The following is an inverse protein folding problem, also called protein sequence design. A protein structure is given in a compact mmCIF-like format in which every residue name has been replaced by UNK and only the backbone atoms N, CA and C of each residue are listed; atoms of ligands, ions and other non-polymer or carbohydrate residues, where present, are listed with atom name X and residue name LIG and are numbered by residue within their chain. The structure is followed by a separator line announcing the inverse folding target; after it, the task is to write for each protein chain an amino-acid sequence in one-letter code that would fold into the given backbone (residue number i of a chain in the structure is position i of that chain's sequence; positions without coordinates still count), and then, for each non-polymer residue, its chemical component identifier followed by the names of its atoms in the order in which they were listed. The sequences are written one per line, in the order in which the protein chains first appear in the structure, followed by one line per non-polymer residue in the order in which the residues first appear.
data_IF_095766230657
#
_entry.id   IF_095766230657
#
_cell.length_a   1.000
_cell.length_b   1.000
_cell.length_c   1.000
_cell.angle_alpha   90.00
_cell.angle_beta   90.00
_cell.angle_gamma   90.00
#
_symmetry.space_group_name_H-M   'P 1'
#
loop_
_entity.id
_entity.type
_entity.pdbx_description
1 polymer ?
#
# COMPACT_ATOMS: atom_id res chain seq x y z
N UNK A 1 6.60 -11.92 -21.54
CA UNK A 1 6.85 -13.23 -20.42
C UNK A 1 5.62 -14.36 -20.14
N UNK A 2 5.70 -15.41 -20.44
CA UNK A 2 4.66 -16.50 -19.94
C UNK A 2 4.76 -16.08 -18.61
N UNK A 3 3.33 -16.57 -17.84
CA UNK A 3 3.14 -16.88 -16.54
C UNK A 3 4.18 -18.22 -16.30
N UNK A 4 4.38 -19.31 -16.59
CA UNK A 4 5.58 -20.32 -16.56
C UNK A 4 7.07 -19.56 -16.41
N UNK A 5 7.06 -18.53 -16.89
CA UNK A 5 8.89 -17.99 -17.02
C UNK A 5 8.92 -16.78 -15.97
N UNK A 6 7.66 -16.54 -15.61
CA UNK A 6 7.53 -15.18 -14.84
C UNK A 6 7.39 -15.73 -13.49
N UNK A 7 7.06 -17.25 -13.17
CA UNK A 7 6.97 -17.96 -11.65
C UNK A 7 8.96 -18.40 -11.63
N UNK A 8 9.13 -18.94 -12.53
CA UNK A 8 10.57 -19.68 -12.57
C UNK A 8 11.58 -18.38 -12.24
N UNK A 9 11.25 -17.34 -12.71
CA UNK A 9 12.07 -15.97 -12.44
C UNK A 9 11.90 -15.45 -11.14
N UNK A 10 11.03 -15.91 -10.26
CA UNK A 10 10.22 -15.26 -9.07
C UNK A 10 10.92 -16.10 -7.97
N UNK A 11 10.84 -17.96 -8.22
CA UNK A 11 11.70 -18.26 -7.86
C UNK A 11 13.39 -18.25 -7.72
N UNK A 12 13.89 -18.60 -8.87
CA UNK A 12 15.57 -17.87 -8.54
C UNK A 12 15.11 -16.58 -7.60
N UNK A 13 14.63 -15.59 -7.59
CA UNK A 13 15.11 -14.62 -6.93
C UNK A 13 14.39 -14.12 -5.60
N UNK A 14 13.39 -15.09 -4.97
CA UNK A 14 13.54 -15.68 -3.72
C UNK A 14 14.32 -16.52 -2.52
N UNK A 15 15.48 -17.27 -3.46
CA UNK A 15 16.21 -18.34 -3.29
C UNK A 15 17.76 -16.89 -3.33
N UNK A 16 17.52 -16.22 -4.34
CA UNK A 16 18.84 -15.88 -4.43
C UNK A 16 18.53 -14.37 -3.41
N UNK A 17 17.43 -13.95 -3.02
CA UNK A 17 17.50 -13.15 -2.02
C UNK A 17 17.83 -13.49 -0.60
N UNK A 18 17.46 -14.87 -0.51
CA UNK A 18 17.61 -15.50 1.03
C UNK A 18 19.19 -15.53 1.03
N UNK A 19 19.71 -15.83 0.11
CA UNK A 19 21.06 -16.25 0.36
C UNK A 19 21.97 -13.96 0.53
N UNK A 20 21.57 -13.58 -0.67
CA UNK A 20 22.22 -12.29 -0.61
C UNK A 20 21.83 -11.35 0.78
N UNK A 21 20.89 -11.72 1.71
CA UNK A 21 20.14 -11.02 3.09
C UNK A 21 21.03 -12.44 3.98
N UNK A 22 21.23 -13.37 3.98
CA UNK A 22 21.81 -14.35 4.92
C UNK A 22 23.37 -13.91 4.82
N UNK A 23 24.12 -13.87 3.91
CA UNK A 23 25.50 -13.82 3.46
C UNK A 23 25.97 -12.20 3.96
N UNK A 24 25.10 -11.05 3.34
CA UNK A 24 25.05 -9.74 4.07
C UNK A 24 25.09 -9.78 4.91
N UNK A 25 23.85 -9.79 5.96
CA UNK A 25 24.04 -9.56 6.90
C UNK A 25 25.22 -9.93 7.80
N UNK A 26 25.55 -11.64 7.62
CA UNK A 26 26.51 -11.91 8.53
C UNK A 26 27.87 -11.49 7.64
N UNK A 27 28.21 -10.64 7.21
CA UNK A 27 29.14 -9.99 7.02
C UNK A 27 29.21 -8.29 7.19
N UNK A 28 28.05 -7.61 7.72
CA UNK A 28 27.92 -6.40 8.92
C UNK A 28 28.60 -5.45 7.62
N UNK A 29 28.65 -4.16 8.31
CA UNK A 29 29.19 -3.08 7.70
C UNK A 29 30.55 -2.94 6.78
N UNK A 30 30.55 -4.26 6.31
CA UNK A 30 31.57 -4.39 4.90
C UNK A 30 31.56 -4.05 3.77
N UNK A 31 31.86 -3.63 2.91
CA UNK A 31 31.44 -3.06 1.16
C UNK A 31 30.75 -4.38 1.30
N UNK A 32 31.02 -5.30 1.09
CA UNK A 32 30.23 -6.45 0.28
C UNK A 32 28.96 -6.78 1.05
N UNK A 33 28.80 -6.66 2.58
CA UNK A 33 27.84 -6.86 3.19
C UNK A 33 26.53 -5.94 2.98
N UNK A 34 27.07 -4.75 2.97
CA UNK A 34 26.38 -3.70 2.41
C UNK A 34 25.85 -3.71 0.87
N UNK A 35 26.92 -4.28 0.08
CA UNK A 35 26.40 -4.69 -1.48
C UNK A 35 25.48 -5.68 -1.61
N UNK A 36 25.74 -6.88 -0.73
CA UNK A 36 25.02 -8.01 -0.41
C UNK A 36 23.06 -7.88 0.34
N UNK A 37 22.95 -6.74 0.55
CA UNK A 37 21.76 -6.44 0.96
C UNK A 37 21.23 -5.35 0.40
N UNK A 38 21.90 -4.32 -0.37
CA UNK A 38 21.06 -3.19 -1.50
C UNK A 38 20.80 -4.80 -2.72
N UNK A 39 21.73 -5.51 -3.25
CA UNK A 39 20.87 -6.48 -4.09
C UNK A 39 20.02 -7.31 -3.60
N UNK A 40 20.20 -8.02 -2.39
CA UNK A 40 18.66 -7.99 -1.83
C UNK A 40 17.32 -7.31 -1.98
N UNK A 41 18.13 -6.30 -1.23
CA UNK A 41 16.04 -5.29 -1.69
C UNK A 41 16.12 -5.30 -3.16
N UNK A 42 17.46 -5.04 -4.00
CA UNK A 42 16.58 -5.03 -5.80
C UNK A 42 15.82 -6.31 -5.91
N UNK A 43 15.96 -7.80 -5.46
CA UNK A 43 15.83 -8.69 -5.62
C UNK A 43 13.75 -8.66 -4.98
N UNK A 44 14.04 -8.32 -4.19
CA UNK A 44 12.59 -8.30 -3.48
C UNK A 44 11.78 -7.22 -3.76
N UNK A 45 12.14 -6.26 -4.77
CA UNK A 45 10.86 -5.69 -5.28
C UNK A 45 10.83 -5.91 -6.52
N UNK A 46 11.82 -6.71 -7.33
CA UNK A 46 11.46 -7.58 -8.32
C UNK A 46 10.74 -8.77 -7.91
N UNK A 47 10.49 -9.48 -7.26
CA UNK A 47 9.55 -10.40 -6.81
C UNK A 47 8.50 -9.65 -6.68
N UNK A 48 7.96 -8.77 -6.25
CA UNK A 48 6.98 -7.83 -5.93
C UNK A 48 6.35 -7.37 -7.42
N UNK A 49 7.00 -7.15 -8.16
CA UNK A 49 6.83 -6.69 -9.53
C UNK A 49 6.39 -8.12 -10.64
N UNK A 50 7.27 -8.87 -10.85
CA UNK A 50 6.64 -10.56 -11.11
C UNK A 50 5.32 -10.93 -10.60
N UNK A 51 5.34 -10.64 -9.40
CA UNK A 51 3.90 -11.20 -8.64
C UNK A 51 3.03 -10.54 -9.06
N UNK A 52 3.45 -8.83 -9.30
CA UNK A 52 2.01 -8.06 -9.68
C UNK A 52 1.50 -8.36 -10.81
N UNK A 53 2.42 -8.77 -12.17
CA UNK A 53 2.45 -9.05 -12.96
C UNK A 53 1.57 -10.32 -13.54
N UNK A 54 1.99 -11.56 -12.36
CA UNK A 54 1.43 -12.66 -12.58
C UNK A 54 -0.17 -12.51 -12.07
N UNK A 55 -0.62 -11.40 -11.04
CA UNK A 55 -1.80 -11.70 -10.34
C UNK A 55 -2.76 -10.78 -10.69
N UNK A 56 -2.23 -9.37 -11.22
CA UNK A 56 -3.17 -7.88 -11.53
C UNK A 56 -4.55 -8.56 -12.12
N UNK A 57 -4.59 -9.51 -13.35
CA UNK A 57 -5.46 -9.86 -14.21
C UNK A 57 -6.72 -10.41 -13.58
N UNK A 58 -6.13 -11.36 -11.90
CA UNK A 58 -7.22 -12.40 -11.68
C UNK A 58 -7.70 -11.88 -9.77
N UNK A 59 -6.47 -11.41 -9.58
CA UNK A 59 -6.64 -10.93 -7.82
C UNK A 59 -6.09 -9.74 -7.90
N UNK A 60 -6.18 -8.69 -8.00
CA UNK A 60 -5.56 -7.31 -7.90
C UNK A 60 -6.05 -6.48 -6.82
N UNK A 61 -6.33 -7.00 -5.94
CA UNK A 61 -6.37 -6.39 -4.32
C UNK A 61 -4.98 -6.72 -3.59
N UNK A 62 -4.75 -8.29 -4.01
CA UNK A 62 -3.46 -9.11 -3.98
C UNK A 62 -2.42 -8.70 -4.57
N UNK A 63 -2.57 -8.45 -5.51
CA UNK A 63 -1.27 -7.93 -6.44
C UNK A 63 -0.59 -6.92 -6.06
N UNK A 64 -1.45 -5.53 -6.30
CA UNK A 64 -1.24 -4.52 -5.69
C UNK A 64 -0.57 -4.70 -4.16
N UNK A 65 -1.39 -4.64 -3.36
CA UNK A 65 -0.95 -5.01 -1.63
C UNK A 65 0.50 -6.09 -1.46
N UNK A 66 0.91 -6.76 -2.12
CA UNK A 66 1.83 -7.65 -2.10
C UNK A 66 3.15 -6.30 -2.42
N UNK A 67 2.86 -5.62 -3.89
CA UNK A 67 3.31 -5.03 -4.58
C UNK A 67 4.21 -3.66 -3.43
N UNK A 68 3.19 -3.02 -3.37
CA UNK A 68 3.51 -2.00 -1.84
C UNK A 68 3.98 -2.55 -1.27
N UNK A 69 3.94 -4.07 -0.33
CA UNK A 69 4.97 -4.22 0.45
C UNK A 69 6.23 -5.05 0.39
N UNK A 70 6.56 -5.43 -0.98
CA UNK A 70 7.53 -5.99 -1.47
C UNK A 70 8.55 -4.33 -1.65
N UNK A 71 8.13 -3.65 -2.00
CA UNK A 71 8.18 -1.94 -2.56
C UNK A 71 9.18 -1.32 -0.79
N UNK A 72 7.87 -1.68 0.06
CA UNK A 72 8.10 -1.03 1.69
C UNK A 72 9.66 -2.00 2.18
N UNK A 73 9.12 -3.44 2.35
CA UNK A 73 10.67 -4.23 2.70
C UNK A 73 11.60 -4.01 2.36
N UNK A 74 11.86 -3.84 0.81
CA UNK A 74 12.89 -3.28 0.11
C UNK A 74 13.98 -1.91 0.34
N UNK A 75 12.48 -1.01 0.93
CA UNK A 75 13.35 0.52 1.03
C UNK A 75 13.74 0.17 2.14
N UNK A 76 12.93 -0.24 3.17
CA UNK A 76 13.23 -0.17 4.49
C UNK A 76 14.67 -0.94 4.72
N UNK A 77 14.61 -2.16 4.18
CA UNK A 77 16.35 -2.83 4.56
C UNK A 77 17.52 -2.45 3.49
N UNK A 78 16.93 -1.47 2.59
CA UNK A 78 18.22 -0.26 2.25
C UNK A 78 18.20 0.90 3.27
N UNK A 79 17.32 1.60 3.65
CA UNK A 79 17.77 2.38 4.51
C UNK A 79 17.99 1.58 6.04
N UNK A 80 17.80 0.93 6.48
CA UNK A 80 18.64 0.23 7.29
C UNK A 80 19.71 -0.12 7.70
N UNK A 81 20.67 -0.75 6.14
CA UNK A 81 22.38 -0.90 5.99
C UNK A 81 22.39 0.67 5.99
N UNK A 82 22.19 1.51 5.42
CA UNK A 82 22.55 2.80 5.43
C UNK A 82 22.71 3.73 6.92
N UNK A 83 21.79 3.53 7.60
CA UNK A 83 21.19 3.83 8.76
C UNK A 83 22.43 3.40 9.63
N UNK A 84 22.55 1.97 9.54
CA UNK A 84 23.37 1.14 10.38
C UNK A 84 24.72 2.01 10.78
N UNK A 85 25.67 2.72 9.09
CA UNK A 85 26.94 2.98 9.60
C UNK A 85 26.58 4.77 9.60
N UNK A 86 25.47 5.45 9.55
CA UNK A 86 25.52 7.10 9.96
C UNK A 86 24.61 7.07 11.15
N UNK A 87 24.30 6.04 12.11
CA UNK A 87 23.18 6.23 13.06
C UNK A 87 23.33 5.48 13.96
N UNK A 88 23.20 4.30 14.04
CA UNK A 88 23.94 3.07 14.90
C UNK A 88 22.80 1.82 14.59
N UNK A 89 22.87 0.69 15.43
CA UNK A 89 22.47 -0.28 15.47
C UNK A 89 20.86 0.18 15.43
N UNK A 90 20.67 0.76 16.71
CA UNK A 90 18.97 0.73 17.01
C UNK A 90 18.48 1.10 15.62
N UNK A 91 18.87 2.11 15.36
CA UNK A 91 17.97 2.33 13.61
C UNK A 91 17.70 1.57 12.84
N UNK A 92 19.28 0.80 12.74
CA UNK A 92 18.96 -0.84 11.36
C UNK A 92 17.49 -1.66 12.46
N UNK A 93 18.02 -1.99 13.38
CA UNK A 93 17.16 -2.68 14.28
C UNK A 93 15.83 -2.13 13.58
N UNK A 94 15.42 -0.87 14.02
CA UNK A 94 14.21 -0.87 14.29
C UNK A 94 13.87 -0.72 12.52
N UNK A 95 14.65 -0.21 11.49
CA UNK A 95 14.05 -0.37 9.96
C UNK A 95 13.92 -2.06 9.75
N UNK A 96 14.78 -2.87 10.52
CA UNK A 96 14.87 -4.37 9.66
C UNK A 96 12.53 -4.93 10.50
N UNK A 97 12.78 -4.45 11.66
CA UNK A 97 11.40 -5.08 12.25
C UNK A 97 10.07 -4.43 11.23
N UNK A 98 10.24 -2.85 11.26
CA UNK A 98 9.31 -2.14 10.14
C UNK A 98 9.43 -2.97 8.33
N UNK A 99 10.26 -3.80 8.21
CA UNK A 99 10.03 -4.34 6.93
C UNK A 99 9.41 -5.72 7.52
N UNK A 100 10.15 -6.60 7.96
CA UNK A 100 9.18 -7.67 8.10
C UNK A 100 7.77 -7.40 8.82
N UNK A 101 7.49 -6.71 9.63
CA UNK A 101 5.87 -6.05 9.85
C UNK A 101 5.23 -5.53 8.28
N UNK A 102 6.11 -5.58 7.52
CA UNK A 102 5.23 -5.14 6.33
C UNK A 102 5.49 -6.01 4.99
N UNK A 103 6.04 -6.83 5.10
CA UNK A 103 6.48 -8.19 4.45
C UNK A 103 5.13 -9.44 4.87
N UNK A 104 5.40 -9.64 6.51
CA UNK A 104 4.57 -10.41 6.96
C UNK A 104 3.06 -9.94 6.54
N UNK A 105 2.73 -8.78 6.74
CA UNK A 105 1.20 -8.44 6.47
C UNK A 105 0.62 -8.47 5.31
N UNK A 106 1.87 -8.13 4.08
CA UNK A 106 1.43 -7.99 2.74
C UNK A 106 1.56 -8.97 2.13
N UNK A 107 2.11 -9.97 2.92
CA UNK A 107 2.01 -11.72 2.05
C UNK A 107 1.10 -12.48 2.02
N UNK A 108 0.25 -12.33 3.23
CA UNK A 108 -0.79 -13.05 3.75
C UNK A 108 -1.65 -12.99 2.48
N UNK A 109 -2.39 -11.88 1.86
CA UNK A 109 -3.09 -11.98 1.12
C UNK A 109 -2.25 -12.59 0.17
N UNK A 110 -1.55 -12.44 -0.50
CA UNK A 110 -0.75 -13.16 -1.83
C UNK A 110 -0.63 -14.69 -1.45
N UNK A 111 -0.60 -15.58 -0.04
CA UNK A 111 -0.78 -17.36 -0.16
C UNK A 111 -2.12 -17.24 -0.62
N UNK A 112 -3.39 -16.73 0.12
CA UNK A 112 -4.57 -16.84 0.08
C UNK A 112 -4.83 -16.44 -1.93
N UNK A 113 -4.29 -15.99 -2.64
CA UNK A 113 -4.24 -15.72 -3.70
C UNK A 113 -3.76 -16.50 -4.41
N UNK A 114 -2.82 -17.29 -4.24
CA UNK A 114 -2.09 -18.16 -5.01
C UNK A 114 -2.64 -19.85 -4.73
N UNK A 115 -2.98 -19.80 -3.63
CA UNK A 115 -4.47 -20.88 -2.85
C UNK A 115 -5.69 -20.99 -3.97
N UNK A 116 -6.40 -20.09 -4.33
CA UNK A 116 -7.11 -19.71 -5.05
C UNK A 116 -7.07 -19.59 -6.64
N UNK A 117 -6.06 -19.09 -6.93
CA UNK A 117 -5.47 -19.32 -8.27
C UNK A 117 -5.30 -21.15 -8.76
N UNK A 118 -4.75 -22.31 -7.28
CA UNK A 118 -4.17 -23.72 -7.31
C UNK A 118 -3.26 -23.58 -7.56
N UNK A 119 -2.06 -22.37 -7.93
CA UNK A 119 -0.60 -22.34 -8.18
C UNK A 119 0.02 -22.81 -7.08
N UNK A 120 -0.53 -22.96 -5.97
CA UNK A 120 -0.01 -23.79 -4.22
C UNK A 120 -0.93 -24.29 -3.56
N UNK A 121 -0.81 -25.86 -3.20
CA UNK A 121 -1.68 -26.73 -2.52
C UNK A 121 -2.32 -25.94 -1.16
N UNK A 122 -3.15 -26.29 -0.63
CA UNK A 122 -3.89 -25.88 -0.03
C UNK A 122 -3.14 -25.69 1.61
N UNK A 123 -2.94 -26.49 1.80
CA UNK A 123 -2.16 -26.65 2.69
C UNK A 123 -0.71 -25.46 2.91
N UNK A 124 0.30 -26.04 1.77
CA UNK A 124 1.25 -25.01 1.64
C UNK A 124 1.08 -23.78 2.02
N UNK A 125 -0.27 -23.04 1.20
CA UNK A 125 -0.93 -21.91 1.48
C UNK A 125 -1.05 -22.03 2.87
N UNK A 126 -1.37 -22.31 3.53
CA UNK A 126 -1.98 -22.27 5.12
C UNK A 126 -0.49 -22.15 5.36
N UNK A 127 0.37 -22.82 5.65
CA UNK A 127 1.56 -23.08 5.98
C UNK A 127 2.44 -21.39 5.90
N UNK A 128 2.51 -21.02 4.53
CA UNK A 128 2.78 -19.49 4.16
C UNK A 128 1.77 -18.69 5.14
N UNK A 129 0.73 -18.59 5.00
CA UNK A 129 -0.07 -17.45 5.81
C UNK A 129 0.30 -17.70 7.53
N UNK A 130 0.40 -18.62 8.10
CA UNK A 130 0.69 -18.61 9.23
C UNK A 130 2.11 -18.63 9.79
N UNK A 131 3.30 -18.51 9.07
CA UNK A 131 4.67 -17.90 9.07
C UNK A 131 4.92 -16.64 8.78
N UNK A 132 4.01 -16.09 7.88
CA UNK A 132 4.22 -14.54 7.49
C UNK A 132 3.21 -14.31 8.90
N UNK A 133 2.03 -14.35 9.32
CA UNK A 133 1.42 -14.17 10.66
C UNK A 133 2.38 -14.17 11.69
N UNK A 134 2.87 -14.97 11.67
CA UNK A 134 4.20 -15.52 12.97
C UNK A 134 5.09 -14.67 12.94
N UNK A 135 5.69 -14.15 11.68
CA UNK A 135 6.74 -13.32 11.43
C UNK A 135 6.62 -11.46 12.06
N UNK A 136 4.95 -10.92 10.96
CA UNK A 136 4.30 -9.96 11.65
C UNK A 136 4.43 -9.76 13.32
N UNK A 137 3.30 -10.77 13.75
CA UNK A 137 3.94 -10.61 15.14
C UNK A 137 4.93 -10.59 16.15
N UNK A 138 6.17 -11.25 15.90
CA UNK A 138 6.87 -11.26 16.76
C UNK A 138 7.74 -9.91 15.98
N UNK A 139 8.20 -9.69 15.03
CA UNK A 139 8.29 -8.37 14.73
C UNK A 139 7.78 -6.82 15.44
N UNK A 140 5.93 -7.28 15.56
CA UNK A 140 5.14 -6.22 16.62
C UNK A 140 5.76 -5.99 17.95
N UNK A 141 6.50 -7.76 18.17
CA UNK A 141 6.46 -7.79 19.55
C UNK A 141 7.69 -7.28 20.12
N UNK A 142 8.97 -7.15 18.72
CA UNK A 142 10.57 -6.71 19.27
C UNK A 142 9.86 -5.42 19.29
N UNK A 143 8.97 -4.67 18.49
CA UNK A 143 8.54 -3.36 18.23
C UNK A 143 8.26 -2.90 19.47
N UNK A 144 7.48 -3.70 20.77
CA UNK A 144 6.86 -3.60 21.57
C UNK A 144 8.76 -3.61 23.23
N UNK A 145 9.27 -4.19 22.65
CA UNK A 145 10.51 -4.33 23.75
C UNK A 145 10.62 -5.60 23.80
N UNK A 146 9.92 -6.14 23.43
CA UNK A 146 9.75 -8.07 23.30
C UNK A 146 10.66 -9.05 22.61
N UNK A 147 12.00 -9.03 23.48
CA UNK A 147 12.23 -9.82 22.90
C UNK A 147 12.47 -11.64 22.44
N UNK A 148 11.84 -11.62 20.93
CA UNK A 148 11.38 -12.89 20.59
C UNK A 148 12.34 -13.43 19.87
N UNK A 149 13.08 -13.17 18.93
CA UNK A 149 14.68 -12.90 18.27
C UNK A 149 14.35 -13.76 16.86
N UNK A 150 14.87 -14.80 16.34
CA UNK A 150 14.61 -15.32 15.08
C UNK A 150 13.45 -16.52 14.89
N UNK A 151 13.06 -17.35 15.99
CA UNK A 151 12.23 -18.17 16.45
C UNK A 151 10.80 -17.78 15.50
N UNK A 152 10.09 -16.54 15.38
CA UNK A 152 8.98 -16.34 14.61
C UNK A 152 8.81 -16.19 13.34
N UNK A 153 10.47 -16.12 12.55
CA UNK A 153 10.62 -15.84 11.65
C UNK A 153 10.63 -17.25 10.67
N UNK A 154 11.44 -18.24 11.48
CA UNK A 154 11.50 -19.79 11.19
C UNK A 154 10.52 -20.17 10.20
N UNK A 155 9.21 -20.43 10.35
CA UNK A 155 8.54 -21.13 9.63
C UNK A 155 8.12 -20.36 8.46
N UNK A 156 7.96 -18.85 8.19
CA UNK A 156 7.95 -17.80 7.16
C UNK A 156 9.17 -18.38 5.94
N UNK A 157 10.54 -18.06 6.76
CA UNK A 157 12.18 -18.19 5.93
C UNK A 157 11.90 -19.76 5.05
N UNK A 158 11.13 -20.85 5.84
CA UNK A 158 11.26 -22.33 5.45
C UNK A 158 10.05 -21.68 4.28
N UNK A 159 9.47 -21.44 4.84
CA UNK A 159 8.31 -21.11 3.58
C UNK A 159 8.70 -20.77 2.35
N UNK A 160 9.44 -19.57 2.50
CA UNK A 160 9.69 -18.64 1.52
C UNK A 160 11.15 -19.60 0.20
N UNK A 161 11.68 -20.59 0.97
CA UNK A 161 12.67 -21.62 0.36
C UNK A 161 11.96 -22.08 -0.48
N UNK A 162 11.10 -23.32 0.33
CA UNK A 162 10.18 -24.21 -0.48
C UNK A 162 9.52 -23.40 -1.78
N UNK A 163 8.75 -21.96 -1.30
CA UNK A 163 7.56 -21.84 -2.45
C UNK A 163 8.85 -21.39 -3.60
N UNK A 164 10.04 -21.13 -3.23
CA UNK A 164 11.20 -20.28 -4.27
C UNK A 164 11.57 -21.78 -5.03
N UNK A 165 11.98 -22.83 -4.59
CA UNK A 165 12.39 -24.01 -5.32
C UNK A 165 10.98 -24.65 -5.90
N UNK A 166 9.63 -24.56 -5.86
CA UNK A 166 8.41 -25.01 -6.37
C UNK A 166 8.47 -24.16 -7.44
N UNK A 167 8.27 -22.70 -7.33
CA UNK A 167 8.36 -21.58 -8.35
C UNK A 167 9.32 -22.10 -9.50
N UNK A 168 10.78 -22.04 -9.07
CA UNK A 168 11.70 -22.28 -10.10
C UNK A 168 11.52 -23.74 -11.31
N UNK A 169 10.83 -24.49 -10.16
CA UNK A 169 10.70 -26.15 -10.67
C UNK A 169 9.39 -25.84 -11.77
N UNK A 170 8.64 -25.08 -11.05
CA UNK A 170 7.00 -25.33 -12.23
C UNK A 170 6.53 -23.91 -12.68
N UNK A 171 7.26 -22.83 -12.18
CA UNK A 171 6.64 -21.76 -12.31
C UNK A 171 4.84 -21.58 -12.04
N UNK A 172 4.24 -20.57 -12.64
CA UNK A 172 2.93 -19.94 -12.06
C UNK A 172 1.83 -20.89 -12.96
N UNK A 173 1.55 -22.23 -12.53
CA UNK A 173 0.83 -23.32 -13.46
C UNK A 173 0.10 -23.72 -12.37
N UNK A 174 -1.27 -23.73 -12.94
CA UNK A 174 -2.33 -24.92 -11.90
C UNK A 174 -1.56 -26.06 -11.40
N UNK A 175 -1.86 -25.99 -9.89
CA UNK A 175 -1.80 -27.31 -9.51
C UNK A 175 -2.75 -28.89 -10.55
N UNK A 176 -2.04 -29.62 -10.85
CA UNK A 176 -2.73 -31.19 -11.93
C UNK A 176 -3.65 -31.66 -10.66
N UNK A 177 -4.10 -31.67 -9.32
CA UNK A 177 -4.60 -32.39 -9.07
C UNK A 177 -6.22 -32.40 -8.62
N UNK A 178 -6.78 -31.28 -9.27
CA UNK A 178 -7.79 -31.62 -9.21
C UNK A 178 -8.39 -30.48 -10.90
N UNK A 179 -8.91 -31.39 -11.48
CA UNK A 179 -9.41 -30.97 -13.08
C UNK A 179 -10.77 -30.76 -12.70
N UNK A 180 -11.32 -29.79 -12.64
CA UNK A 180 -12.81 -29.37 -13.06
C UNK A 180 -12.78 -28.47 -13.96
N UNK A 181 -14.15 -28.60 -14.45
CA UNK A 181 -14.18 -28.00 -15.79
C UNK A 181 -13.74 -26.44 -15.58
N UNK A 182 -12.68 -26.77 -16.96
CA UNK A 182 -12.69 -25.67 -17.31
C UNK A 182 -13.83 -24.66 -18.32
N UNK A 183 -14.13 -23.59 -17.86
CA UNK A 183 -15.32 -22.65 -18.27
C UNK A 183 -14.71 -21.62 -19.18
N UNK A 184 -13.85 -21.90 -20.23
CA UNK A 184 -13.45 -20.85 -21.62
C UNK A 184 -14.19 -20.02 -21.76
N UNK A 185 -14.43 -18.85 -21.69
CA UNK A 185 -15.32 -18.04 -22.45
C UNK A 185 -14.54 -16.51 -22.61
N UNK A 186 -13.78 -16.36 -23.81
CA UNK A 186 -13.28 -15.27 -23.32
C UNK A 186 -14.65 -14.31 -24.46
N UNK A 187 -15.04 -13.78 -23.36
CA UNK A 187 -16.23 -11.95 -23.46
C UNK A 187 -15.37 -11.11 -22.81
N UNK A 188 -15.45 -9.98 -23.33
CA UNK A 188 -15.10 -8.58 -22.17
C UNK A 188 -16.17 -8.43 -21.39
N UNK A 189 -15.60 -7.89 -20.14
CA UNK A 189 -16.00 -8.62 -19.17
C UNK A 189 -17.28 -7.79 -18.81
N UNK A 190 -18.22 -8.73 -18.66
CA UNK A 190 -20.03 -8.07 -18.78
C UNK A 190 -19.93 -6.95 -18.14
N UNK A 191 -21.33 -6.12 -18.71
CA UNK A 191 -21.56 -4.43 -17.99
C UNK A 191 -21.42 -3.86 -16.72
N UNK A 192 -22.07 -5.56 -16.24
CA UNK A 192 -21.94 -5.62 -14.68
C UNK A 192 -20.44 -5.76 -13.66
N UNK A 193 -19.38 -6.29 -14.79
CA UNK A 193 -18.06 -6.35 -14.31
C UNK A 193 -17.35 -5.10 -14.17
N UNK A 194 -18.04 -4.42 -15.23
CA UNK A 194 -17.21 -2.79 -15.32
C UNK A 194 -17.61 -1.70 -13.67
N UNK A 195 -19.29 -1.99 -13.62
CA UNK A 195 -19.77 -1.17 -12.41
C UNK A 195 -19.08 -1.80 -10.90
N UNK A 196 -18.83 -3.43 -10.90
CA UNK A 196 -18.53 -3.41 -9.73
C UNK A 196 -16.87 -3.27 -9.76
N UNK A 197 -15.61 -3.09 -10.75
CA UNK A 197 -14.62 -2.75 -10.53
C UNK A 197 -14.67 -1.67 -10.12
N UNK A 198 -15.13 -0.30 -10.79
CA UNK A 198 -15.44 1.05 -9.97
C UNK A 198 -16.18 1.24 -8.49
N UNK A 199 -16.99 0.06 -8.19
CA UNK A 199 -17.55 0.07 -6.71
C UNK A 199 -16.51 -0.10 -5.77
N UNK A 200 -15.72 -1.22 -6.16
CA UNK A 200 -14.26 -1.84 -5.47
C UNK A 200 -13.35 -1.03 -5.33
N UNK A 201 -12.93 -0.03 -6.64
CA UNK A 201 -12.10 0.68 -6.43
C UNK A 201 -12.29 2.48 -5.68
N UNK A 202 -13.75 2.46 -5.37
CA UNK A 202 -14.35 3.76 -4.51
C UNK A 202 -13.99 3.10 -2.92
N UNK A 203 -14.70 1.53 -3.02
CA UNK A 203 -14.22 0.59 -1.41
C UNK A 203 -13.04 0.84 -1.18
N UNK A 204 -12.11 0.19 -1.77
CA UNK A 204 -10.79 0.54 -1.55
C UNK A 204 -10.25 2.30 -1.31
N UNK A 205 -10.62 2.46 -2.11
CA UNK A 205 -10.14 4.42 -1.78
C UNK A 205 -10.86 5.01 -0.37
N UNK A 206 -12.21 4.34 -0.15
CA UNK A 206 -12.70 5.18 0.86
C UNK A 206 -12.24 4.51 2.22
N UNK A 207 -11.72 3.13 1.93
CA UNK A 207 -11.40 2.75 3.39
C UNK A 207 -9.76 2.57 3.52
N UNK A 208 -9.00 3.00 2.18
CA UNK A 208 -7.62 3.37 2.40
C UNK A 208 -7.90 4.84 3.14
N UNK A 209 -8.29 5.88 2.61
CA UNK A 209 -8.92 7.36 3.41
C UNK A 209 -9.05 7.15 4.79
N UNK A 210 -9.84 6.28 4.98
CA UNK A 210 -10.60 6.24 6.28
C UNK A 210 -9.46 5.86 7.47
N UNK A 211 -8.69 4.53 7.09
CA UNK A 211 -7.78 4.06 7.44
C UNK A 211 -6.37 5.06 8.04
N UNK A 212 -6.02 5.70 6.83
CA UNK A 212 -4.78 6.75 6.80
C UNK A 212 -5.49 7.83 7.61
N UNK A 213 -6.58 8.45 8.02
CA UNK A 213 -6.63 9.85 8.92
C UNK A 213 -6.65 9.25 10.50
N UNK A 214 -7.02 7.97 10.59
CA UNK A 214 -7.12 7.34 12.04
C UNK A 214 -5.09 6.93 11.85
N UNK A 215 -4.70 6.27 11.38
CA UNK A 215 -3.40 6.00 12.24
C UNK A 215 -2.16 7.76 11.71
N UNK A 216 -2.50 8.08 10.98
CA UNK A 216 -2.21 9.79 10.75
C UNK A 216 -2.08 10.75 12.10
N UNK A 217 -3.25 10.84 11.90
CA UNK A 217 -4.04 11.60 13.70
C UNK A 217 -3.15 10.92 14.78
N UNK A 218 -3.23 9.90 14.81
CA UNK A 218 -2.67 8.89 16.05
C UNK A 218 -1.40 9.22 16.21
N UNK A 219 -0.69 8.72 15.31
CA UNK A 219 0.57 9.32 15.37
C UNK A 219 1.44 10.35 15.59
N UNK A 220 0.69 11.42 14.46
CA UNK A 220 1.58 13.06 14.44
C UNK A 220 1.06 13.39 16.09
N UNK A 221 -0.47 13.90 15.97
CA UNK A 221 -0.70 14.71 17.24
C UNK A 221 -0.57 13.79 18.62
N UNK A 222 -0.87 12.71 18.19
CA UNK A 222 -0.83 11.44 19.31
C UNK A 222 0.61 11.32 19.92
N UNK A 223 1.45 11.38 19.24
CA UNK A 223 2.77 11.08 19.67
C UNK A 223 4.12 11.66 18.91
N UNK A 224 4.30 12.54 17.64
CA UNK A 224 5.50 12.92 16.83
C UNK A 224 5.49 14.71 17.42
N UNK A 225 4.36 15.35 17.90
CA UNK A 225 4.01 16.22 17.42
C UNK A 225 4.89 16.77 19.86
N UNK A 226 3.88 15.59 20.17
CA UNK A 226 4.30 15.85 21.94
C UNK A 226 5.72 15.90 21.98
N UNK A 227 6.36 14.72 21.20
CA UNK A 227 8.05 14.71 21.71
C UNK A 227 8.38 15.89 21.37
N UNK A 228 8.49 17.23 20.74
CA UNK A 228 8.85 18.61 20.82
C UNK A 228 9.10 19.22 21.58
N UNK A 229 10.00 19.43 22.14
CA UNK A 229 10.49 19.60 23.78
C UNK A 229 11.89 19.84 23.76
N UNK A 230 12.34 20.79 24.72
CA UNK A 230 14.12 21.23 24.95
C UNK A 230 14.37 20.02 25.02
N UNK A 231 14.37 18.86 25.73
CA UNK A 231 15.18 17.26 25.76
C UNK A 231 14.52 16.28 24.36
N UNK A 232 15.15 16.51 23.19
CA UNK A 232 14.40 15.54 22.43
C UNK A 232 15.12 14.12 22.55
N UNK A 233 15.99 13.93 23.15
CA UNK A 233 16.74 12.68 23.42
C UNK A 233 16.04 11.71 24.49
N UNK A 234 16.09 12.52 25.64
CA UNK A 234 15.00 12.45 27.19
C UNK A 234 13.76 12.09 26.45
N UNK A 235 13.16 12.58 25.51
CA UNK A 235 11.38 12.91 25.46
C UNK A 235 11.21 11.02 24.59
N UNK A 236 11.99 11.34 23.60
CA UNK A 236 12.32 9.67 22.74
C UNK A 236 12.32 8.49 22.97
N UNK A 237 13.64 8.53 24.59
CA UNK A 237 13.60 7.71 24.70
C UNK A 237 12.62 6.87 25.95
N UNK A 238 11.74 7.91 26.75
CA UNK A 238 11.03 8.07 27.61
C UNK A 238 9.84 7.18 27.10
N UNK A 239 9.74 7.53 25.78
CA UNK A 239 8.47 6.68 24.90
C UNK A 239 8.34 6.03 23.56
N UNK A 240 9.89 5.80 24.29
CA UNK A 240 10.09 5.01 22.63
C UNK A 240 9.65 3.70 21.94
N UNK A 241 8.18 3.32 22.43
CA UNK A 241 7.45 2.04 21.76
C UNK A 241 6.58 2.90 21.03
N UNK A 242 6.27 3.86 22.04
CA UNK A 242 4.59 4.94 21.21
C UNK A 242 5.36 5.34 20.08
N UNK A 243 6.96 6.17 19.76
CA UNK A 243 7.33 6.70 19.07
C UNK A 243 7.41 5.42 17.60
N UNK A 244 8.43 4.17 17.95
CA UNK A 244 8.45 2.85 17.09
C UNK A 244 6.99 2.67 16.76
N UNK A 245 6.03 2.88 17.39
CA UNK A 245 4.41 2.78 17.13
C UNK A 245 4.09 3.47 15.75
N UNK A 246 4.38 5.09 15.90
CA UNK A 246 4.08 6.02 15.33
C UNK A 246 4.35 6.10 13.96
N UNK A 247 6.21 5.73 14.16
CA UNK A 247 7.09 5.46 12.74
C UNK A 247 6.39 4.67 11.70
N UNK A 248 6.18 2.98 12.69
CA UNK A 248 5.22 1.93 12.02
C UNK A 248 3.69 2.67 11.20
N UNK A 249 3.15 3.56 12.09
CA UNK A 249 1.93 3.60 11.51
C UNK A 249 1.53 5.15 10.08
N UNK A 250 2.95 5.79 10.37
CA UNK A 250 3.08 6.50 9.41
C UNK A 250 4.03 6.15 8.08
N UNK A 251 4.49 4.75 8.18
CA UNK A 251 4.95 4.47 7.20
C UNK A 251 3.63 3.24 6.52
N UNK A 252 2.91 2.67 7.40
CA UNK A 252 1.55 2.55 6.52
C UNK A 252 0.91 3.04 5.99
N UNK A 253 0.99 4.55 6.44
CA UNK A 253 0.21 5.63 5.77
C UNK A 253 0.64 5.40 4.28
N UNK A 254 2.37 5.87 4.25
CA UNK A 254 2.92 5.80 3.06
C UNK A 254 2.90 4.51 1.98
N UNK A 255 1.95 3.75 2.37
CA UNK A 255 1.68 2.19 1.67
C UNK A 255 0.53 2.28 0.78
N UNK A 256 -0.53 2.97 2.32
CA UNK A 256 -1.99 2.97 1.89
C UNK A 256 -2.04 4.48 0.53
N UNK A 257 -1.25 5.24 0.74
CA UNK A 257 -1.27 6.35 -0.11
C UNK A 257 -1.10 5.75 -1.96
N UNK A 258 0.25 4.67 -1.82
CA UNK A 258 0.56 4.10 -3.16
C UNK A 258 -1.05 3.48 -3.25
N UNK A 259 -1.61 2.21 -2.76
CA UNK A 259 -2.90 1.34 -2.93
C UNK A 259 -4.06 2.83 -3.28
N UNK A 260 -3.79 3.64 -2.40
CA UNK A 260 -5.41 4.54 -2.61
C UNK A 260 -4.83 5.18 -4.02
N UNK A 261 -4.25 5.88 -4.41
CA UNK A 261 -3.73 6.41 -5.74
C UNK A 261 -4.01 5.83 -6.75
N UNK A 262 -3.69 4.46 -7.23
CA UNK A 262 -4.24 3.35 -8.04
C UNK A 262 -5.51 3.10 -7.79
N UNK A 263 -6.01 2.73 -6.46
CA UNK A 263 -7.64 2.69 -6.76
C UNK A 263 -8.16 3.69 -6.86
N UNK A 264 -8.09 5.44 -6.73
CA UNK A 264 -8.73 6.82 -7.45
C UNK A 264 -8.02 6.42 -8.83
N UNK A 265 -7.03 6.13 -9.31
CA UNK A 265 -7.01 6.10 -10.82
C UNK A 265 -8.13 4.93 -11.28
N UNK A 266 -8.24 3.91 -11.21
CA UNK A 266 -9.02 2.90 -11.44
C UNK A 266 -10.51 3.55 -11.51
N UNK A 267 -10.86 4.08 -10.63
CA UNK A 267 -12.62 4.81 -10.26
C UNK A 267 -12.51 5.63 -11.28
N UNK A 268 -11.58 6.72 -11.66
CA UNK A 268 -11.80 7.63 -12.34
C UNK A 268 -11.15 6.91 -13.92
N UNK A 269 -10.67 6.02 -14.13
CA UNK A 269 -10.24 5.55 -15.54
C UNK A 269 -11.41 5.91 -16.42
N UNK A 270 -12.43 5.82 -16.27
CA UNK A 270 -13.36 5.91 -17.54
C UNK A 270 -14.05 7.61 -17.46
N UNK A 271 -13.21 8.20 -17.03
CA UNK A 271 -13.26 10.11 -17.04
C UNK A 271 -12.21 11.10 -17.90
N UNK A 272 -10.80 10.03 -17.25
CA UNK A 272 -9.96 11.07 -18.39
C UNK A 272 -8.85 9.66 -17.80
N UNK A 273 -8.11 9.20 -18.61
CA UNK A 273 -6.97 7.77 -18.50
C UNK A 273 -5.99 8.90 -17.72
N UNK A 274 -5.39 10.03 -18.51
CA UNK A 274 -4.67 10.46 -18.58
C UNK A 274 -4.41 11.18 -17.34
N UNK A 275 -5.16 11.89 -16.95
CA UNK A 275 -5.52 12.47 -16.11
C UNK A 275 -5.88 11.59 -14.36
N UNK A 276 -6.06 10.85 -14.43
CA UNK A 276 -6.71 9.42 -13.31
C UNK A 276 -5.02 8.88 -13.53
N UNK A 277 -4.38 8.65 -14.53
CA UNK A 277 -2.71 8.46 -14.57
C UNK A 277 -1.62 9.65 -13.36
N UNK A 278 -1.94 10.95 -14.24
CA UNK A 278 -0.92 11.78 -13.81
C UNK A 278 -1.28 12.19 -11.91
N UNK A 279 -2.51 12.02 -11.87
CA UNK A 279 -2.74 11.86 -10.10
C UNK A 279 -2.90 10.99 -9.64
N UNK A 280 -2.55 9.77 -9.97
CA UNK A 280 -2.25 8.80 -9.15
C UNK A 280 -0.29 8.95 -9.00
N UNK A 281 0.00 9.23 -9.95
CA UNK A 281 2.01 9.38 -10.24
C UNK A 281 2.02 10.45 -9.00
N UNK A 282 1.37 11.14 -9.03
CA UNK A 282 1.73 12.44 -8.03
C UNK A 282 2.02 11.93 -6.51
N UNK A 283 0.39 11.31 -6.39
CA UNK A 283 0.26 10.87 -4.97
C UNK A 283 1.11 9.51 -4.81
N UNK A 284 1.78 8.66 -5.69
CA UNK A 284 2.91 8.01 -5.55
C UNK A 284 4.01 8.74 -5.04
N UNK A 285 4.22 9.48 -5.66
CA UNK A 285 5.69 10.26 -5.88
C UNK A 285 5.78 11.19 -4.46
N UNK A 286 4.82 11.53 -4.10
CA UNK A 286 4.43 12.30 -2.90
C UNK A 286 4.73 11.23 -1.63
N UNK A 287 4.13 9.86 -1.58
CA UNK A 287 4.54 8.85 -0.61
C UNK A 287 5.96 8.68 -0.93
N UNK A 288 6.96 8.58 -1.77
CA UNK A 288 8.36 7.85 -1.63
C UNK A 288 8.67 9.27 -1.27
N UNK A 289 8.70 10.68 -0.94
CA UNK A 289 8.70 11.62 -0.30
C UNK A 289 8.86 11.86 1.04
N UNK A 290 7.45 11.18 1.58
CA UNK A 290 6.83 10.95 2.49
C UNK A 290 8.00 9.84 3.49
N UNK A 291 8.00 8.31 3.00
CA UNK A 291 9.00 7.77 3.56
C UNK A 291 10.34 8.05 3.67
N UNK A 292 10.76 9.10 2.35
CA UNK A 292 12.40 9.67 3.04
C UNK A 292 11.77 10.81 4.35
N UNK A 293 11.07 11.32 4.39
CA UNK A 293 10.77 12.32 5.83
C UNK A 293 10.56 11.55 6.77
N UNK A 294 9.87 9.87 6.58
CA UNK A 294 9.62 8.59 8.21
C UNK A 294 10.92 8.32 8.24
N UNK A 295 12.07 8.38 7.47
CA UNK A 295 13.47 7.59 7.90
C UNK A 295 13.99 8.75 8.82
N UNK A 296 14.06 10.22 8.94
CA UNK A 296 14.60 10.84 9.95
C UNK A 296 13.44 10.31 10.77
N UNK A 297 12.83 10.44 11.21
CA UNK A 297 11.73 9.88 12.22
C UNK A 297 12.95 8.18 12.63
N UNK A 298 13.51 7.44 11.93
CA UNK A 298 13.85 6.34 12.12
C UNK A 298 15.41 6.72 13.21
N UNK A 299 15.99 8.01 12.37
CA UNK A 299 17.17 8.16 12.44
C UNK A 299 17.54 8.74 14.19
N UNK A 300 16.25 9.72 14.43
CA UNK A 300 15.93 10.30 15.95
C UNK A 300 15.52 9.16 16.46
N UNK A 301 14.90 8.46 15.90
CA UNK A 301 14.90 7.32 17.46
C UNK A 301 16.49 6.42 17.59
N UNK A 302 16.90 5.99 16.68
CA UNK A 302 18.23 5.48 16.52
C UNK A 302 19.17 6.67 17.51
N UNK A 303 19.64 7.59 17.39
CA UNK A 303 20.08 8.48 17.78
C UNK A 303 19.87 8.82 19.52
N UNK A 304 18.61 8.81 19.33
CA UNK A 304 18.24 8.96 20.96
C UNK A 304 18.63 7.40 21.41
N UNK A 305 18.10 6.62 21.42
CA UNK A 305 18.80 5.48 21.61
C UNK A 305 20.35 5.22 22.32
N UNK A 306 21.31 6.03 21.59
CA UNK A 306 22.24 5.70 21.67
C UNK A 306 23.03 7.32 21.95
N UNK A 307 22.30 7.56 23.08
CA UNK A 307 22.42 8.65 23.79
C UNK A 307 22.59 9.41 23.43
N UNK A 308 22.46 10.25 22.10
CA UNK A 308 23.67 11.39 21.25
C UNK A 308 22.48 12.55 21.77
N UNK A 309 23.23 13.77 21.55
CA UNK A 309 23.13 15.29 22.15
C UNK A 309 21.44 15.46 21.51
N UNK A 310 20.50 16.12 22.29
CA UNK A 310 19.81 16.36 22.07
C UNK A 310 19.22 17.40 20.62
N UNK A 311 20.22 18.24 20.54
CA UNK A 311 20.22 19.12 19.26
C UNK A 311 20.49 18.15 18.30
N UNK A 312 20.96 16.83 18.02
CA UNK A 312 21.10 15.71 16.64
C UNK A 312 19.41 15.65 17.23
N UNK A 313 19.10 14.68 17.40
CA UNK A 313 17.63 14.21 17.87
C UNK A 313 16.60 14.87 16.98
N UNK A 314 16.85 16.76 17.61
CA UNK A 314 15.53 17.46 17.37
C UNK A 314 16.16 18.31 15.92
N UNK A 315 17.10 17.80 15.43
CA UNK A 315 17.48 18.41 13.70
C UNK A 315 16.95 17.06 12.90
N UNK A 316 16.66 16.02 12.91
CA UNK A 316 16.31 14.67 12.79
C UNK A 316 14.42 14.90 12.52
N UNK A 317 13.89 15.60 13.87
CA UNK A 317 12.54 15.81 14.00
C UNK A 317 12.05 16.80 12.79
N UNK A 318 12.95 17.99 12.93
CA UNK A 318 13.23 19.09 12.35
C UNK A 318 12.65 18.40 10.60
N UNK A 319 14.37 18.00 10.27
CA UNK A 319 14.04 17.38 9.02
C UNK A 319 12.92 17.02 8.32
N UNK A 320 12.35 15.52 9.23
CA UNK A 320 10.95 15.10 9.04
C UNK A 320 9.98 16.14 8.53
N UNK A 321 9.70 17.17 9.50
CA UNK A 321 8.41 18.49 9.35
C UNK A 321 9.03 18.96 7.95
N UNK A 322 9.98 19.57 6.98
CA UNK A 322 10.60 20.21 6.23
C UNK A 322 10.27 18.91 5.10
N UNK A 323 10.93 18.30 5.31
CA UNK A 323 10.29 17.09 4.17
C UNK A 323 9.07 16.55 3.67
N UNK A 324 8.57 16.60 4.76
CA UNK A 324 6.84 16.37 5.04
C UNK A 324 6.36 17.37 4.09
N UNK A 325 6.73 18.75 4.61
CA UNK A 325 6.25 19.92 4.24
C UNK A 325 6.36 19.95 2.82
N UNK A 326 7.47 19.62 2.32
CA UNK A 326 7.63 19.93 0.42
C UNK A 326 7.00 18.78 0.06
N UNK A 327 6.62 17.39 0.46
CA UNK A 327 5.84 16.62 -0.10
C UNK A 327 4.42 17.12 -0.14
N UNK A 328 3.93 18.21 0.97
CA UNK A 328 2.56 18.56 1.18
C UNK A 328 2.04 19.35 -0.34
N UNK A 329 2.77 19.76 -0.64
CA UNK A 329 3.02 20.83 -2.31
C UNK A 329 2.47 19.19 -3.29
N UNK A 330 3.07 18.44 -3.16
CA UNK A 330 3.29 17.18 -4.04
C UNK A 330 1.38 16.45 -4.23
N UNK A 331 0.88 16.28 -2.71
CA UNK A 331 -0.05 16.06 -1.99
C UNK A 331 -1.23 16.89 -2.58
N UNK A 332 -1.29 18.43 -2.15
CA UNK A 332 -2.23 19.49 -2.92
C UNK A 332 -2.25 19.56 -4.65
N UNK A 333 -1.21 19.14 -5.05
CA UNK A 333 -1.39 19.14 -6.66
C UNK A 333 -2.26 17.91 -6.93
N UNK A 334 -1.72 16.34 -6.26
CA UNK A 334 -2.88 15.80 -6.55
C UNK A 334 -4.21 15.89 -5.95
N UNK A 335 -4.77 16.36 -5.07
CA UNK A 335 -5.77 16.80 -4.79
C UNK A 335 -6.66 17.66 -5.71
N UNK A 336 -5.99 18.52 -6.39
CA UNK A 336 -6.48 19.46 -7.13
C UNK A 336 -6.87 19.00 -8.55
N UNK A 337 -6.05 18.13 -9.16
CA UNK A 337 -6.10 16.52 -10.08
C UNK A 337 -7.37 16.36 -9.84
N UNK A 338 -7.63 15.46 -8.36
CA UNK A 338 -8.52 14.95 -8.10
C UNK A 338 -9.93 15.66 -8.04
N UNK A 339 -9.75 16.75 -8.11
CA UNK A 339 -10.88 17.73 -7.74
C UNK A 339 -11.68 17.97 -9.24
N UNK A 340 -10.78 18.37 -9.91
CA UNK A 340 -10.67 18.41 -11.31
C UNK A 340 -11.03 17.14 -11.93
N UNK A 341 -10.87 15.87 -11.94
CA UNK A 341 -11.22 14.90 -12.32
C UNK A 341 -13.19 14.53 -11.93
N UNK A 342 -12.88 14.85 -10.61
CA UNK A 342 -14.07 14.64 -9.98
C UNK A 342 -15.18 15.81 -10.60
N UNK A 343 -14.85 16.97 -11.11
CA UNK A 343 -15.79 17.95 -11.90
C UNK A 343 -16.17 17.33 -13.05
N UNK A 344 -15.44 16.55 -13.80
CA UNK A 344 -15.64 16.26 -14.91
C UNK A 344 -16.31 14.74 -14.58
N UNK A 345 -16.37 14.08 -13.93
CA UNK A 345 -17.00 12.77 -13.68
C UNK A 345 -18.11 12.85 -13.71
N UNK A 346 -19.46 12.07 -14.52
CA UNK A 346 -20.36 12.21 -14.35
C UNK A 346 -21.39 11.36 -13.08
N UNK A 347 -19.95 10.27 -12.52
CA UNK A 347 -20.04 9.65 -11.39
C UNK A 347 -20.27 10.54 -9.98
N UNK A 348 -19.20 11.41 -10.11
CA UNK A 348 -19.29 12.11 -9.06
C UNK A 348 -19.65 13.69 -8.46
N UNK A 349 -20.62 14.40 -7.73
CA UNK A 349 -21.04 15.47 -7.63
C UNK A 349 -19.70 16.88 -7.50
N UNK A 350 -20.29 17.65 -8.58
CA UNK A 350 -19.32 18.91 -8.80
C UNK A 350 -19.12 19.43 -7.69
N UNK A 351 -19.97 19.78 -6.25
CA UNK A 351 -19.50 20.10 -5.21
C UNK A 351 -18.48 19.85 -4.32
N UNK A 352 -18.29 18.38 -4.70
CA UNK A 352 -17.50 17.44 -3.95
C UNK A 352 -15.96 17.59 -4.51
N UNK A 353 -15.85 17.68 -6.49
CA UNK A 353 -14.94 18.34 -6.53
C UNK A 353 -14.17 19.28 -6.02
N UNK A 354 -14.94 20.60 -5.83
CA UNK A 354 -15.04 21.61 -5.92
C UNK A 354 -14.12 21.96 -4.50
N UNK A 355 -14.26 21.20 -3.25
CA UNK A 355 -14.16 21.19 -1.84
C UNK A 355 -13.07 20.13 -1.88
N UNK A 356 -13.01 19.33 -2.57
CA UNK A 356 -11.22 18.62 -2.68
C UNK A 356 -9.93 19.58 -3.04
N UNK A 357 -10.73 19.95 -4.61
CA UNK A 357 -9.58 21.23 -5.24
C UNK A 357 -9.57 22.43 -3.68
N UNK A 358 -10.46 22.78 -3.65
CA UNK A 358 -9.94 23.56 -2.07
C UNK A 358 -9.51 23.37 -1.19
N UNK A 359 -9.63 21.95 -0.51
CA UNK A 359 -8.42 21.26 0.06
C UNK A 359 -7.00 21.55 -0.46
N UNK A 360 -7.04 20.91 -1.48
CA UNK A 360 -5.69 20.53 -1.93
C UNK A 360 -4.80 21.91 -2.53
N UNK A 361 -5.66 23.19 -2.59
CA UNK A 361 -4.65 24.76 -2.97
C UNK A 361 -4.53 25.01 -1.36
N UNK A 362 -5.49 24.70 -0.26
CA UNK A 362 -5.31 25.29 0.98
C UNK A 362 -3.49 24.37 1.31
N UNK A 363 -3.61 23.07 0.56
CA UNK A 363 -1.91 22.80 1.48
C UNK A 363 -0.81 22.66 0.47
N UNK A 364 -0.82 23.51 -1.19
CA UNK A 364 0.35 24.34 -1.78
C UNK A 364 0.53 25.82 -1.25
N UNK A 365 -0.78 26.71 -0.80
CA UNK A 365 -0.40 27.61 -0.37
C UNK A 365 0.23 27.30 1.20
N UNK A 366 -0.23 26.40 2.16
CA UNK A 366 0.45 26.42 3.21
C UNK A 366 2.46 26.45 3.07
N UNK A 367 2.49 24.81 2.38
CA UNK A 367 3.34 24.62 2.16
C UNK A 367 4.68 25.56 1.41
N UNK A 368 4.12 26.17 0.41
CA UNK A 368 4.77 26.91 -0.47
C UNK A 368 4.52 28.22 0.05
N UNK A 369 4.00 28.78 0.92
CA UNK A 369 4.38 30.02 2.01
C UNK A 369 5.41 29.60 2.82
N UNK A 370 5.12 28.78 3.54
CA UNK A 370 6.32 28.43 4.52
C UNK A 370 7.88 28.12 4.22
N UNK A 371 7.65 27.84 2.68
CA UNK A 371 9.27 27.71 2.09
C UNK A 371 9.76 28.84 1.95
N UNK A 372 9.07 30.24 1.22
CA UNK A 372 9.06 31.07 1.04
C UNK A 372 9.61 32.42 1.68
N UNK A 373 9.08 31.90 3.06
CA UNK A 373 8.98 32.83 4.37
C UNK A 373 9.25 32.57 5.64
N UNK A 374 9.91 32.33 6.71
CA UNK A 374 9.85 31.82 7.88
C UNK A 374 8.84 32.99 8.78
N UNK A 375 7.95 34.19 8.11
CA UNK A 375 7.02 34.70 8.78
C UNK A 375 5.79 34.10 8.45
N UNK A 376 5.39 33.14 7.58
CA UNK A 376 4.32 32.25 6.67
C UNK A 376 3.31 31.65 8.26
N UNK A 377 2.64 32.47 8.70
CA UNK A 377 2.32 31.45 9.78
C UNK A 377 0.61 31.32 9.60
N UNK A 378 0.04 31.28 8.30
CA UNK A 378 -1.19 30.79 7.97
C UNK A 378 -1.47 29.58 8.41
N UNK A 379 -2.57 28.61 8.55
CA UNK A 379 -3.27 27.50 8.38
C UNK A 379 -4.34 27.31 7.67
N UNK A 380 -3.69 27.10 6.65
CA UNK A 380 -5.09 27.46 5.32
C UNK A 380 -5.94 25.80 5.40
N UNK A 381 -4.76 24.81 5.09
CA UNK A 381 -4.90 23.73 5.39
C UNK A 381 -5.72 22.94 6.45
N UNK A 382 -5.49 23.25 7.80
CA UNK A 382 -6.39 23.06 8.88
C UNK A 382 -8.16 23.06 8.56
N UNK A 383 -8.25 24.23 7.65
CA UNK A 383 -9.82 24.70 7.61
C UNK A 383 -10.29 23.77 6.15
N UNK A 384 -9.30 23.68 5.26
CA UNK A 384 -9.66 23.63 3.86
C UNK A 384 -9.67 21.91 3.70
N UNK A 385 -9.14 21.21 4.77
CA UNK A 385 -8.90 19.59 4.53
C UNK A 385 -10.30 18.92 5.00
N UNK A 386 -11.40 19.49 5.05
CA UNK A 386 -12.55 19.46 5.23
C UNK A 386 -13.09 18.30 3.51
N UNK A 387 -12.83 18.93 2.83
CA UNK A 387 -12.76 18.41 1.38
C UNK A 387 -12.37 17.06 1.09
N UNK A 388 -11.08 16.83 1.68
CA UNK A 388 -10.55 15.00 1.96
C UNK A 388 -11.80 14.22 2.82
N UNK A 389 -12.23 14.82 3.75
CA UNK A 389 -13.51 13.74 4.55
C UNK A 389 -14.48 13.52 3.74
N UNK A 390 -14.83 14.95 3.00
CA UNK A 390 -15.95 14.59 2.21
C UNK A 390 -15.79 14.04 1.23
N UNK A 391 -14.60 13.54 0.52
CA UNK A 391 -13.76 12.59 -0.87
C UNK A 391 -14.30 11.22 -0.08
N UNK A 392 -14.01 10.69 1.38
CA UNK A 392 -13.99 10.00 1.93
C UNK A 392 -15.04 9.16 1.91
N UNK A 393 -15.79 10.29 2.79
CA UNK A 393 -17.28 9.64 2.88
C UNK A 393 -17.91 9.55 1.86
N UNK A 394 -17.89 10.27 1.12
CA UNK A 394 -18.25 10.22 -0.39
C UNK A 394 -18.55 8.87 -0.97
N UNK A 395 -17.01 8.36 -1.08
CA UNK A 395 -16.56 7.36 -1.71
C UNK A 395 -17.02 6.21 -1.21
N UNK A 396 -17.19 6.24 0.00
CA UNK A 396 -17.62 5.19 1.17
C UNK A 396 -19.11 5.20 1.03
N UNK A 397 -20.54 6.01 0.36
CA UNK A 397 -21.43 6.19 0.46
C UNK A 397 -21.82 5.40 -1.13
N UNK A 398 -21.15 5.93 -2.03
CA UNK A 398 -20.62 5.67 -3.25
C UNK A 398 -20.70 3.95 -3.77
N UNK A 399 -20.19 3.31 -2.53
CA UNK A 399 -19.46 1.77 -2.96
C UNK A 399 -20.72 1.50 -2.48
N UNK A 400 -21.31 1.94 -1.10
CA UNK A 400 -22.75 1.32 -0.61
C UNK A 400 -23.69 1.21 -0.82
N UNK A 401 -24.20 2.25 -1.99
CA UNK A 401 -25.20 2.13 -2.56
C UNK A 401 -25.59 0.84 -3.81
N UNK A 402 -26.90 0.04 -3.30
CA UNK A 402 -27.37 -1.43 -4.31
C UNK A 402 -27.64 -0.56 -5.26
N UNK A 403 -27.07 -1.52 -6.74
CA UNK A 403 -27.64 -0.92 -8.03
C UNK A 403 -29.37 -1.62 -8.39
N UNK A 404 -29.99 -0.64 -7.64
CA UNK A 404 -31.81 -1.49 -7.72
C UNK A 404 -31.87 -2.29 -9.03
N UNK A 405 -31.82 -3.65 -8.99
CA UNK A 405 -32.39 -4.25 -10.52
C UNK A 405 -33.74 -3.51 -10.65
N UNK A 406 -33.84 -3.09 -11.85
CA UNK A 406 -35.55 -3.10 -12.39
C UNK A 406 -35.87 -4.24 -12.33
N UNK A 407 -37.24 -4.38 -11.62
CA UNK A 407 -37.93 -5.78 -11.39
C UNK A 407 -38.28 -5.72 -12.70
N UNK A 408 -37.91 -6.67 -13.57
CA UNK A 408 -38.54 -7.53 -14.57
C UNK A 408 -39.93 -7.52 -15.05
N UNK A 409 -40.56 -6.53 -15.64
CA UNK A 409 -42.25 -6.18 -15.43
C UNK A 409 -42.24 -7.78 -16.00
N UNK A 410 -43.09 -8.63 -15.58
CA UNK A 410 -43.82 -9.62 -16.79
C UNK A 410 -44.30 -9.50 -17.65
N UNK A 411 -43.56 -9.61 -18.80
CA UNK A 411 -43.85 -9.77 -20.29
C UNK A 411 -45.58 -10.26 -20.13
N UNK A 412 -46.05 -8.75 -20.43
CA UNK A 412 -47.65 -9.23 -21.00
C UNK A 412 -47.59 -9.65 -22.47
N UNK A 413 -47.88 -11.31 -22.29
CA UNK A 413 -48.08 -11.74 -23.43
C UNK A 413 -49.36 -11.32 -24.33
N UNK A 414 -49.56 -10.99 -25.58
CA UNK A 414 -50.59 -10.40 -26.00
C UNK A 414 -51.15 -11.30 -26.64
N UNK A 415 -52.60 -11.88 -26.04
CA UNK A 415 -53.33 -13.12 -26.37
C UNK A 415 -53.44 -12.73 -28.38
N UNK A 416 -52.97 -13.35 -29.14
CA UNK A 416 -53.49 -13.25 -30.38
C UNK A 416 -54.49 -13.62 -31.10
N UNK A 417 -55.74 -12.81 -30.79
CA UNK A 417 -56.96 -12.99 -31.62
C UNK A 417 -56.30 -13.52 -32.99
N UNK A 418 -57.00 -14.87 -33.78
CA UNK A 418 -56.29 -15.04 -34.93
C UNK A 418 -57.57 -15.63 -35.38
N UNK A 419 -58.68 -15.15 -36.57
CA UNK A 419 -59.44 -14.79 -37.39
C UNK A 419 -59.55 -16.56 -38.25
N UNK A 420 -60.87 -17.21 -38.03
CA UNK A 420 -61.23 -17.84 -39.07
C UNK A 420 -62.71 -16.89 -39.61
N UNK A 421 -62.19 -16.31 -41.18
CA UNK A 421 -63.32 -15.59 -41.67
C UNK A 421 -63.48 -17.08 -42.91
N UNK A 422 -64.89 -16.91 -43.83
CA UNK A 422 -64.95 -17.95 -44.57
C UNK A 422 -65.37 -19.11 -44.13
N UNK A 423 -65.93 -20.24 -44.72
CA UNK A 423 -67.34 -20.09 -46.00
C UNK A 423 -68.55 -20.47 -45.64
N UNK A 424 -69.10 -19.54 -46.04
CA UNK A 424 -70.87 -20.12 -46.41
C UNK A 424 -72.39 -19.28 -46.90
N UNK A 425 -72.42 -18.66 -47.77
CA UNK A 425 -74.03 -18.11 -47.81
C UNK A 425 -74.49 -19.10 -49.27
N UNK A 426 -75.85 -19.01 -49.55
CA UNK A 426 -77.16 -18.75 -48.87
C UNK A 426 -77.89 -19.51 -47.95
#
# INVERSE_FOLDING_TARGET
MSLPTTGRLAGAFFLLAFVCYGVGSALGDSPAGTTLVMINSLLVAAIGVLAFRALRGRQPGAAWIYLVARCAEAYLLAAGVILLGAVGTAAADLTYQLAMVALGLGSMPLCLALRRQRWLPGWLALWGCAGYALLAAGAVAELMGVTVGILPAVPGGLFEVVLGVLLLARGFTPSATVAGPQADTAEGPPPDGVQSRIRRAALASGLGLALMAVLAGVATFGVVERLAGADATAAVRSHQDAFALAIAALLAVACLDVLVAWALRAFFEGTHPGGALLSAWTRTVYAVVYAVAITRLIAAFGLAQDGRPSAEVAAQLTAFGDIWSLGLILFGVHLLLVGWLAWRSPLMPTWVGVLVAVAGAGYVVDSAGALVSDAYTAEIAMVTFVGEIVLLVWLLMFAARRSSRPATRPAVTPHRSQRAEQVGAP
#
